data_IF_331818807376
#
_entry.id   IF_331818807376
#
_cell.length_a   1.000
_cell.length_b   1.000
_cell.length_c   1.000
_cell.angle_alpha   90.00
_cell.angle_beta   90.00
_cell.angle_gamma   90.00
#
_symmetry.space_group_name_H-M   'P 1'
#
loop_
_entity.id
_entity.type
_entity.pdbx_description
1 polymer ?
#
# COMPACT_ATOMS: atom_id res chain seq x y z
N UNK A 1 -12.98 -3.09 8.83
CA UNK A 1 -13.19 -1.64 9.85
C UNK A 1 -13.07 -2.08 11.06
N UNK A 2 -12.35 -0.80 12.19
CA UNK A 2 -12.29 -0.94 13.10
C UNK A 2 -12.96 -0.03 14.00
N UNK A 3 -13.06 -0.41 15.15
CA UNK A 3 -13.68 0.81 16.17
C UNK A 3 -12.55 0.66 17.43
N UNK A 4 -12.24 2.11 17.88
CA UNK A 4 -11.02 2.38 18.68
C UNK A 4 -11.66 2.96 19.81
N UNK A 5 -12.09 2.43 21.15
CA UNK A 5 -12.46 3.47 22.35
C UNK A 5 -11.20 3.99 22.73
N UNK A 6 -10.69 5.25 23.21
CA UNK A 6 -9.96 6.07 23.72
C UNK A 6 -10.13 6.30 24.99
N UNK A 7 -9.11 6.41 25.83
CA UNK A 7 -9.18 6.75 27.17
C UNK A 7 -7.99 7.73 27.75
N UNK A 8 -8.50 8.97 28.09
CA UNK A 8 -7.29 9.82 29.03
C UNK A 8 -6.77 9.50 30.17
N UNK A 9 -5.30 8.75 30.17
CA UNK A 9 -4.95 8.16 31.63
C UNK A 9 -3.69 8.77 31.24
N UNK A 10 -3.44 9.58 32.93
CA UNK A 10 -1.75 10.03 33.41
C UNK A 10 -0.86 8.98 33.76
N UNK A 11 0.05 8.99 32.88
CA UNK A 11 1.24 7.86 32.53
C UNK A 11 1.75 8.09 33.68
N UNK A 12 2.36 7.22 34.51
CA UNK A 12 3.46 6.58 34.82
C UNK A 12 4.69 5.53 34.59
N UNK A 13 5.83 6.34 34.25
CA UNK A 13 6.70 5.56 33.71
C UNK A 13 7.42 4.51 34.07
N UNK A 14 7.59 3.42 33.70
CA UNK A 14 8.53 2.07 34.23
C UNK A 14 9.22 1.68 32.49
N UNK A 15 10.62 1.62 32.31
CA UNK A 15 11.81 1.48 31.74
C UNK A 15 12.32 0.34 31.97
N UNK A 16 12.17 -0.57 31.10
CA UNK A 16 12.79 -1.62 30.92
C UNK A 16 13.54 -2.05 29.73
N UNK A 17 14.86 -2.68 29.61
CA UNK A 17 16.39 -2.46 28.94
C UNK A 17 16.41 -3.84 28.07
N UNK A 18 16.85 -3.81 26.87
CA UNK A 18 17.73 -5.03 25.97
C UNK A 18 18.02 -6.14 26.15
N UNK A 19 18.09 -6.94 25.02
CA UNK A 19 19.28 -7.57 24.51
C UNK A 19 19.25 -8.30 23.65
N UNK A 20 20.05 -8.10 22.55
CA UNK A 20 20.29 -8.82 21.99
C UNK A 20 21.07 -10.46 21.45
N UNK A 21 21.38 -11.54 21.09
CA UNK A 21 22.28 -12.09 20.85
C UNK A 21 22.46 -13.07 19.76
N UNK A 22 23.21 -12.40 18.87
CA UNK A 22 23.51 -13.13 17.84
C UNK A 22 24.56 -14.68 18.13
N UNK A 23 24.23 -15.66 17.12
CA UNK A 23 25.40 -17.13 17.49
C UNK A 23 25.46 -17.07 15.54
N UNK A 24 27.11 -17.04 15.21
CA UNK A 24 27.44 -17.53 13.79
C UNK A 24 28.62 -18.43 14.05
N UNK A 25 27.87 -19.67 13.53
CA UNK A 25 29.46 -20.81 12.97
C UNK A 25 29.61 -21.26 11.35
N UNK A 26 30.54 -21.17 10.96
CA UNK A 26 31.13 -22.29 9.83
C UNK A 26 30.71 -23.61 9.33
N UNK A 27 30.97 -23.58 8.35
CA UNK A 27 32.33 -24.40 7.78
C UNK A 27 32.18 -24.31 5.86
N UNK A 28 33.68 -24.50 5.63
CA UNK A 28 33.96 -24.82 4.24
C UNK A 28 34.05 -26.24 3.37
N UNK A 29 34.63 -26.45 2.47
CA UNK A 29 34.55 -26.61 0.94
C UNK A 29 34.73 -28.05 0.45
N UNK A 30 33.76 -28.61 -0.49
CA UNK A 30 34.27 -29.59 -0.91
C UNK A 30 34.49 -29.33 -2.65
N UNK A 31 35.83 -29.41 -3.03
CA UNK A 31 36.20 -29.58 -4.33
C UNK A 31 35.78 -30.72 -4.90
N UNK A 32 35.06 -30.90 -6.46
CA UNK A 32 34.95 -31.94 -7.37
C UNK A 32 34.86 -31.16 -8.62
N UNK A 33 36.31 -31.66 -9.24
CA UNK A 33 36.49 -31.47 -11.07
C UNK A 33 35.29 -32.49 -11.54
N UNK A 34 34.74 -32.22 -12.20
CA UNK A 34 34.33 -32.80 -13.46
C UNK A 34 34.51 -32.22 -14.67
N UNK A 35 35.28 -32.45 -15.47
CA UNK A 35 35.84 -32.49 -17.04
C UNK A 35 34.50 -32.65 -17.51
N UNK A 36 33.06 -32.22 -18.08
CA UNK A 36 32.79 -32.18 -19.43
C UNK A 36 32.52 -31.18 -20.50
N UNK A 37 33.23 -31.64 -21.36
CA UNK A 37 33.30 -31.15 -22.65
C UNK A 37 31.84 -30.79 -23.29
N UNK A 38 31.05 -29.33 -22.71
CA UNK A 38 29.99 -29.09 -23.27
C UNK A 38 30.31 -28.65 -24.73
N UNK A 39 29.82 -29.30 -25.69
CA UNK A 39 29.32 -29.11 -27.01
C UNK A 39 28.49 -27.94 -27.25
N UNK A 40 28.74 -26.65 -27.17
CA UNK A 40 27.85 -25.46 -27.31
C UNK A 40 26.67 -25.40 -28.51
N UNK A 41 25.89 -26.24 -27.91
CA UNK A 41 24.75 -26.41 -28.80
C UNK A 41 24.11 -25.09 -28.69
N UNK A 42 24.16 -24.07 -30.04
CA UNK A 42 23.41 -23.12 -30.17
C UNK A 42 21.91 -23.29 -30.35
N UNK A 43 21.16 -23.50 -29.20
CA UNK A 43 19.61 -23.36 -28.80
C UNK A 43 19.21 -21.87 -29.47
N UNK A 44 18.96 -21.95 -30.22
CA UNK A 44 18.12 -21.11 -31.19
C UNK A 44 16.48 -21.04 -31.40
N UNK A 45 16.12 -21.21 -29.59
CA UNK A 45 15.01 -21.33 -29.52
C UNK A 45 14.20 -20.43 -30.35
N UNK A 46 13.26 -20.94 -31.07
CA UNK A 46 12.37 -20.03 -31.91
C UNK A 46 11.33 -18.93 -31.11
N UNK A 47 11.52 -17.74 -31.81
CA UNK A 47 10.24 -17.33 -30.47
C UNK A 47 9.09 -17.69 -30.52
N UNK A 48 8.96 -17.67 -29.13
CA UNK A 48 7.71 -17.87 -28.79
C UNK A 48 6.16 -16.71 -29.18
N UNK A 49 5.38 -17.64 -30.01
CA UNK A 49 4.39 -16.83 -30.71
C UNK A 49 3.31 -15.83 -29.05
N UNK A 50 3.42 -14.55 -29.82
CA UNK A 50 3.28 -13.50 -28.79
C UNK A 50 1.27 -13.20 -29.68
N UNK A 51 0.45 -13.65 -28.76
CA UNK A 51 -1.09 -13.62 -28.83
C UNK A 51 -1.55 -12.41 -28.29
N UNK A 52 -2.77 -11.19 -28.73
CA UNK A 52 -3.13 -10.45 -28.38
C UNK A 52 -2.50 -9.10 -28.72
N UNK A 53 -3.05 -7.96 -28.22
CA UNK A 53 -2.90 -6.94 -28.99
C UNK A 53 -2.37 -6.04 -27.82
N UNK A 54 -1.04 -5.67 -28.47
CA UNK A 54 -0.28 -4.70 -27.19
C UNK A 54 -0.46 -3.46 -27.23
N UNK A 55 -0.91 -3.20 -26.26
CA UNK A 55 -1.33 -1.43 -26.19
C UNK A 55 -0.60 -0.40 -26.32
N UNK A 56 -0.47 0.69 -26.67
CA UNK A 56 0.10 2.00 -26.65
C UNK A 56 0.29 2.51 -25.81
N UNK A 57 1.14 2.09 -24.59
CA UNK A 57 1.01 2.58 -23.03
C UNK A 57 2.34 3.40 -23.03
N UNK A 58 2.61 3.97 -22.50
CA UNK A 58 3.76 4.82 -22.98
C UNK A 58 5.21 4.58 -21.47
N UNK A 59 4.32 4.18 -20.50
CA UNK A 59 5.14 3.91 -18.94
C UNK A 59 5.69 2.40 -19.03
N UNK A 60 6.67 1.90 -19.25
CA UNK A 60 7.47 0.27 -19.34
C UNK A 60 7.66 0.46 -17.54
N UNK A 61 7.84 -0.93 -16.77
CA UNK A 61 7.39 -1.02 -15.41
C UNK A 61 8.71 -2.10 -15.26
N UNK A 62 10.05 -1.78 -15.04
CA UNK A 62 11.04 -2.18 -15.12
C UNK A 62 11.89 -3.46 -14.31
N UNK A 63 11.31 -3.04 -13.33
CA UNK A 63 11.89 -3.52 -11.42
C UNK A 63 10.69 -3.26 -10.78
N UNK A 64 10.55 -3.83 -9.25
CA UNK A 64 10.31 -3.97 -8.34
C UNK A 64 10.28 -2.41 -8.05
N UNK A 65 9.30 -2.16 -7.09
CA UNK A 65 8.80 -0.47 -6.37
C UNK A 65 9.83 -1.00 -4.81
N UNK A 66 11.03 -0.59 -4.55
CA UNK A 66 11.50 -0.64 -3.37
C UNK A 66 10.16 0.39 -2.42
N UNK A 67 10.02 0.86 -2.61
CA UNK A 67 8.95 1.94 -1.41
C UNK A 67 7.69 1.43 -1.39
N UNK A 68 7.74 0.51 -2.07
CA UNK A 68 5.90 -0.60 -1.98
C UNK A 68 6.06 -1.40 -0.65
N UNK A 69 4.70 -1.25 -0.21
CA UNK A 69 4.45 -1.87 1.71
C UNK A 69 3.43 -2.49 1.32
N UNK A 70 4.00 -3.86 2.00
CA UNK A 70 2.91 -4.79 2.64
C UNK A 70 1.98 -4.13 3.38
N UNK A 71 0.93 -4.72 3.74
CA UNK A 71 -0.64 -4.26 4.72
C UNK A 71 0.73 -4.02 6.42
N UNK A 72 1.18 -5.21 6.59
CA UNK A 72 1.82 -5.88 7.57
C UNK A 72 3.45 -4.46 7.62
N UNK A 73 4.11 -4.07 7.07
CA UNK A 73 4.90 -3.24 6.49
C UNK A 73 4.62 -1.64 7.06
N UNK A 74 3.03 -1.74 6.23
CA UNK A 74 2.90 -0.11 6.65
C UNK A 74 2.00 -0.06 8.00
N UNK A 75 1.68 -1.14 8.57
CA UNK A 75 1.27 -1.00 10.15
C UNK A 75 2.37 -0.93 11.00
N UNK A 76 3.75 -1.34 10.59
CA UNK A 76 4.59 -1.37 11.78
C UNK A 76 5.38 -0.07 11.71
N UNK A 77 5.11 0.85 10.89
CA UNK A 77 5.72 2.31 10.77
C UNK A 77 4.70 3.19 11.79
N UNK A 78 4.06 2.56 12.33
CA UNK A 78 2.97 3.47 13.32
C UNK A 78 3.14 3.11 14.59
N UNK A 79 3.06 3.83 15.29
CA UNK A 79 3.81 3.25 17.38
C UNK A 79 2.27 2.81 17.49
N UNK A 80 1.59 2.07 18.15
CA UNK A 80 0.82 1.71 18.70
C UNK A 80 -0.13 2.67 19.15
N UNK A 81 -1.15 2.72 18.95
CA UNK A 81 -2.33 3.85 19.79
C UNK A 81 -2.29 3.76 20.78
N UNK A 82 -1.29 5.40 21.35
CA UNK A 82 -1.16 5.77 22.52
C UNK A 82 -2.61 6.25 23.29
N UNK A 83 -3.29 5.91 24.53
CA UNK A 83 -4.60 6.51 24.31
C UNK A 83 -4.51 7.80 25.01
N UNK A 84 -3.39 7.84 26.38
CA UNK A 84 -2.97 9.17 26.65
C UNK A 84 -2.42 10.50 25.85
N UNK A 85 -2.96 10.20 24.51
CA UNK A 85 -2.31 11.17 23.62
C UNK A 85 -3.68 12.66 23.43
N UNK A 86 -3.90 13.91 23.07
CA UNK A 86 -4.73 14.59 22.85
C UNK A 86 -5.49 13.64 21.74
N UNK A 87 -7.02 13.60 22.30
CA UNK A 87 -7.80 13.13 21.03
C UNK A 87 -7.52 13.77 19.22
N UNK A 88 -7.51 14.64 19.06
CA UNK A 88 -6.77 15.12 17.58
C UNK A 88 -5.45 14.72 17.17
N UNK A 89 -4.39 14.35 18.18
CA UNK A 89 -3.74 13.67 17.88
C UNK A 89 -3.71 12.41 17.59
N UNK A 90 -4.46 11.77 18.06
CA UNK A 90 -4.97 10.25 18.04
C UNK A 90 -5.34 9.96 16.57
N UNK A 91 -6.49 10.93 16.56
CA UNK A 91 -7.25 10.83 15.26
C UNK A 91 -6.12 11.63 13.95
N UNK A 92 -5.00 12.20 14.31
CA UNK A 92 -3.96 12.83 12.93
C UNK A 92 -3.33 11.15 12.79
N UNK A 93 -2.85 10.50 14.12
CA UNK A 93 -2.04 9.41 13.81
C UNK A 93 -2.76 8.41 12.68
N UNK A 94 -4.18 8.07 13.27
CA UNK A 94 -4.93 7.07 12.66
C UNK A 94 -4.75 7.32 11.04
N UNK A 95 -5.76 8.59 10.83
CA UNK A 95 -5.78 9.09 9.55
C UNK A 95 -4.03 9.03 8.63
N UNK A 96 -3.06 9.13 9.42
CA UNK A 96 -1.64 8.81 8.96
C UNK A 96 -1.52 7.85 8.32
N UNK A 97 -2.18 6.97 9.54
CA UNK A 97 -1.53 5.20 8.73
C UNK A 97 -2.55 5.07 7.81
N UNK A 98 -3.66 5.43 8.31
CA UNK A 98 -4.94 4.62 7.24
C UNK A 98 -4.63 5.29 5.52
N UNK A 99 -3.98 6.73 5.60
CA UNK A 99 -3.68 7.09 4.35
C UNK A 99 -2.18 6.37 3.80
N UNK A 100 -1.45 5.80 4.62
CA UNK A 100 -0.85 4.79 4.07
C UNK A 100 -0.62 3.52 3.71
N UNK A 101 -1.64 2.95 4.14
CA UNK A 101 -2.24 1.67 3.84
C UNK A 101 -3.14 2.09 2.76
N UNK A 102 -3.72 2.27 2.02
CA UNK A 102 -4.66 2.91 0.97
C UNK A 102 -3.51 3.28 -0.16
N UNK A 103 -2.39 4.31 0.49
CA UNK A 103 -1.34 4.89 -1.19
C UNK A 103 -0.69 3.19 -1.17
N UNK A 104 -0.45 2.35 -0.24
CA UNK A 104 0.46 1.63 -0.83
C UNK A 104 2.02 1.74 -0.60
N UNK A 105 2.36 3.15 -0.11
CA UNK A 105 3.64 3.74 -0.42
C UNK A 105 4.45 4.74 0.94
N UNK A 106 5.69 4.46 1.59
CA UNK A 106 5.71 5.92 2.55
C UNK A 106 5.43 7.27 1.95
N UNK A 107 5.22 8.54 2.55
CA UNK A 107 5.20 9.72 2.35
C UNK A 107 5.51 11.08 3.54
N UNK A 108 5.39 11.88 3.45
CA UNK A 108 5.25 12.74 3.97
C UNK A 108 3.87 13.50 4.24
N UNK A 109 3.73 13.64 5.41
CA UNK A 109 2.58 14.08 6.28
C UNK A 109 2.70 15.55 6.68
N UNK A 110 2.12 16.37 6.19
CA UNK A 110 1.89 18.20 6.86
C UNK A 110 1.04 17.66 8.08
N UNK A 111 0.10 18.90 8.62
CA UNK A 111 -0.91 19.12 9.26
C UNK A 111 -2.39 18.58 9.26
N UNK A 112 -3.09 17.62 10.02
CA UNK A 112 -4.21 17.20 9.76
C UNK A 112 -5.48 18.81 10.25
N UNK A 113 -6.08 18.73 9.55
CA UNK A 113 -7.25 19.51 9.70
C UNK A 113 -8.97 19.28 9.46
N UNK A 114 -9.45 19.87 10.65
CA UNK A 114 -10.49 19.39 11.05
C UNK A 114 -11.42 20.65 10.71
N UNK A 115 -12.82 21.08 10.75
CA UNK A 115 -13.33 21.83 10.43
C UNK A 115 -14.05 22.85 11.87
N UNK A 116 -13.31 24.31 12.09
CA UNK A 116 -13.73 24.41 13.18
C UNK A 116 -12.33 24.56 14.45
N UNK A 117 -11.41 23.62 13.93
CA UNK A 117 -10.16 23.25 14.50
C UNK A 117 -10.91 22.15 15.61
N UNK A 118 -11.54 21.01 15.40
CA UNK A 118 -12.63 19.99 15.73
C UNK A 118 -13.46 19.28 15.53
N UNK A 119 -13.61 18.11 16.11
CA UNK A 119 -14.92 17.42 16.14
C UNK A 119 -16.12 17.78 16.14
N UNK A 120 -17.13 17.60 15.80
CA UNK A 120 -18.36 17.78 16.34
C UNK A 120 -19.07 16.87 17.39
N UNK A 121 -18.62 16.92 18.70
CA UNK A 121 -19.14 16.45 19.66
C UNK A 121 -20.46 16.02 20.20
N UNK A 122 -21.07 15.45 19.48
CA UNK A 122 -22.20 14.73 19.02
C UNK A 122 -22.35 13.04 18.62
N UNK A 123 -23.51 12.68 19.22
CA UNK A 123 -23.69 11.15 18.94
C UNK A 123 -23.96 10.66 17.61
N UNK A 124 -23.43 10.11 17.33
CA UNK A 124 -23.90 9.45 15.33
C UNK A 124 -23.03 10.69 14.13
N UNK A 125 -22.57 11.64 14.92
CA UNK A 125 -22.31 13.19 14.33
C UNK A 125 -20.90 13.01 13.24
N UNK A 126 -20.76 12.75 11.92
CA UNK A 126 -19.73 13.08 11.00
C UNK A 126 -18.98 14.30 10.85
N UNK A 127 -17.63 14.17 11.10
CA UNK A 127 -16.93 15.72 10.71
C UNK A 127 -15.95 14.88 9.60
N UNK A 128 -16.17 15.94 8.50
CA UNK A 128 -15.05 15.28 7.50
C UNK A 128 -13.68 16.17 7.87
N UNK A 129 -12.18 15.66 8.53
CA UNK A 129 -11.16 15.99 8.36
C UNK A 129 -10.70 16.03 7.16
N UNK A 130 -9.69 16.46 6.74
CA UNK A 130 -8.59 16.57 6.04
C UNK A 130 -7.01 16.66 6.58
N UNK A 131 -6.04 15.41 5.68
CA UNK A 131 -4.18 15.02 6.10
C UNK A 131 -3.85 15.47 4.65
N UNK A 132 -3.15 16.55 4.95
CA UNK A 132 -2.04 16.30 3.59
C UNK A 132 -1.34 15.48 3.86
N UNK A 133 -0.76 14.76 2.56
CA UNK A 133 0.43 13.95 2.39
C UNK A 133 0.59 14.17 0.93
N UNK A 134 2.15 14.01 1.28
CA UNK A 134 2.62 14.58 -0.02
C UNK A 134 2.79 15.73 -0.90
N UNK A 135 1.61 16.52 -0.29
CA UNK A 135 1.25 18.03 -0.98
C UNK A 135 -0.17 18.19 -1.70
N UNK A 136 -0.95 16.43 -1.53
CA UNK A 136 -2.37 16.61 -1.50
C UNK A 136 -3.32 16.29 -0.79
N UNK A 137 -4.36 16.65 -0.43
CA UNK A 137 -5.77 16.81 1.12
C UNK A 137 -6.03 15.78 0.65
N UNK A 138 -6.03 15.04 1.32
CA UNK A 138 -6.85 13.39 1.42
C UNK A 138 -7.65 13.39 2.41
N UNK A 139 -8.87 13.59 1.82
CA UNK A 139 -10.33 13.49 2.96
C UNK A 139 -10.75 12.87 3.84
N UNK A 140 -10.89 12.87 5.14
CA UNK A 140 -11.07 11.26 6.38
C UNK A 140 -13.08 11.86 6.73
N UNK A 141 -13.59 11.18 7.27
CA UNK A 141 -15.00 11.51 7.72
C UNK A 141 -14.62 10.92 8.86
N UNK A 142 -14.81 11.28 10.36
CA UNK A 142 -14.76 11.00 11.30
C UNK A 142 -16.48 10.91 12.07
N UNK A 143 -16.35 9.94 12.26
CA UNK A 143 -18.24 9.62 12.90
C UNK A 143 -17.45 9.10 14.30
N UNK A 144 -18.42 10.02 15.09
CA UNK A 144 -18.35 10.28 16.79
C UNK A 144 -19.54 8.78 16.91
N UNK A 145 -19.59 7.63 17.74
CA UNK A 145 -20.16 6.48 18.01
C UNK A 145 -21.77 7.09 18.51
N UNK A 146 -22.76 6.24 18.66
CA UNK A 146 -23.85 6.49 18.88
C UNK A 146 -24.46 6.75 20.03
N UNK A 147 -23.38 5.92 20.95
CA UNK A 147 -23.61 5.91 22.42
C UNK A 147 -22.65 7.01 23.12
N UNK A 148 -22.11 7.92 22.42
CA UNK A 148 -22.07 9.23 23.15
C UNK A 148 -22.57 9.99 23.80
N UNK A 149 -22.54 10.02 25.06
CA UNK A 149 -23.16 11.22 25.79
C UNK A 149 -22.02 12.35 25.73
N UNK A 150 -23.21 13.54 26.16
CA UNK A 150 -22.32 14.97 26.66
C UNK A 150 -21.63 14.90 27.40
N UNK A 151 -20.65 15.12 27.26
CA UNK A 151 -19.21 15.41 28.24
C UNK A 151 -18.40 14.28 28.71
N UNK A 152 -18.89 13.36 28.06
CA UNK A 152 -18.20 11.66 28.30
C UNK A 152 -16.28 12.11 28.31
N UNK A 153 -15.30 11.58 29.01
CA UNK A 153 -14.20 11.41 28.06
C UNK A 153 -13.28 10.75 27.59
N UNK A 154 -14.57 9.48 27.82
CA UNK A 154 -14.51 8.39 26.62
C UNK A 154 -15.45 8.31 25.65
N UNK A 155 -14.69 8.07 24.31
CA UNK A 155 -15.85 8.02 23.53
C UNK A 155 -15.16 6.67 21.76
N UNK A 156 -15.94 6.54 21.59
CA UNK A 156 -15.83 5.46 20.37
C UNK A 156 -16.27 6.87 19.05
N UNK A 157 -14.85 6.60 18.40
CA UNK A 157 -15.29 7.28 17.07
C UNK A 157 -14.72 5.89 15.48
N UNK A 158 -15.19 6.60 14.54
CA UNK A 158 -14.63 5.90 13.42
C UNK A 158 -13.83 6.47 12.17
N UNK A 159 -12.97 5.68 12.01
CA UNK A 159 -12.24 7.06 10.75
C UNK A 159 -12.61 6.43 9.66
N UNK A 160 -13.17 7.25 8.78
CA UNK A 160 -13.52 6.30 7.08
C UNK A 160 -12.97 7.06 6.07
N UNK A 161 -12.15 6.67 5.09
CA UNK A 161 -11.88 7.80 4.27
C UNK A 161 -12.54 6.87 2.81
N UNK A 162 -13.53 8.18 1.98
CA UNK A 162 -13.95 8.14 0.89
C UNK A 162 -13.19 7.81 -0.44
N UNK A 163 -12.10 7.89 -0.32
CA UNK A 163 -11.50 8.17 -1.64
C UNK A 163 -10.03 7.54 -1.39
N UNK A 164 -9.42 6.94 -2.89
CA UNK A 164 -8.23 6.71 -2.75
C UNK A 164 -6.91 7.31 -2.66
N UNK A 165 -5.75 6.69 -2.96
CA UNK A 165 -4.82 7.74 -2.77
C UNK A 165 -4.15 6.90 -4.33
N UNK A 166 -4.08 7.35 -5.25
CA UNK A 166 -3.22 6.80 -6.46
C UNK A 166 -2.15 7.13 -6.71
N UNK A 167 -1.31 6.46 -6.58
CA UNK A 167 0.23 6.55 -6.94
C UNK A 167 0.79 5.51 -8.23
N UNK A 168 1.28 6.23 -9.00
CA UNK A 168 1.64 5.78 -10.01
C UNK A 168 2.91 4.68 -9.48
N UNK A 169 3.93 5.22 -8.73
CA UNK A 169 4.71 3.80 -8.57
C UNK A 169 3.88 3.10 -7.68
N UNK A 170 2.75 2.53 -6.59
CA UNK A 170 2.24 1.86 -6.13
C UNK A 170 1.35 1.11 -6.89
N UNK A 171 1.18 1.37 -8.24
CA UNK A 171 0.38 0.43 -9.52
C UNK A 171 1.29 -0.01 -10.27
N UNK A 172 2.78 0.40 -10.21
CA UNK A 172 3.59 -0.07 -11.15
C UNK A 172 4.25 -1.50 -10.20
N UNK A 173 4.71 -1.44 -8.80
CA UNK A 173 4.64 -2.30 -7.86
C UNK A 173 4.03 -3.19 -7.59
N UNK A 174 2.91 -3.06 -7.61
CA UNK A 174 1.97 -4.25 -7.93
C UNK A 174 1.94 -4.87 -9.00
N UNK A 175 1.58 -4.40 -10.36
CA UNK A 175 1.86 -4.70 -11.29
C UNK A 175 3.32 -5.91 -11.48
N UNK A 176 4.36 -5.12 -11.15
CA UNK A 176 5.59 -6.00 -11.22
C UNK A 176 5.19 -7.32 -9.95
N UNK A 177 4.86 -6.86 -8.96
CA UNK A 177 4.67 -8.49 -8.19
C UNK A 177 3.66 -9.30 -8.81
N UNK A 178 3.07 -8.96 -9.50
CA UNK A 178 1.72 -9.70 -10.30
C UNK A 178 1.83 -10.96 -11.48
N UNK A 179 3.00 -10.06 -12.30
CA UNK A 179 3.86 -10.20 -13.10
C UNK A 179 5.26 -11.20 -13.27
N UNK A 180 5.43 -10.65 -11.45
CA UNK A 180 7.14 -11.27 -11.12
C UNK A 180 7.37 -13.11 -11.12
N UNK A 181 6.38 -14.01 -11.41
CA UNK A 181 6.83 -14.57 -11.75
C UNK A 181 6.39 -15.31 -13.40
N UNK A 182 6.49 -14.46 -14.35
CA UNK A 182 6.40 -14.45 -15.57
C UNK A 182 7.94 -14.66 -16.11
N UNK A 183 8.39 -15.69 -16.81
CA UNK A 183 9.75 -15.37 -17.44
C UNK A 183 10.06 -13.89 -18.43
N UNK A 184 9.17 -13.72 -19.11
CA UNK A 184 8.73 -12.30 -19.90
C UNK A 184 8.49 -11.30 -19.59
N UNK A 185 8.61 -10.79 -18.78
CA UNK A 185 8.51 -9.83 -17.76
C UNK A 185 8.41 -8.26 -18.84
N UNK A 186 7.38 -8.38 -19.63
CA UNK A 186 7.13 -7.10 -20.99
C UNK A 186 5.76 -6.34 -19.86
N UNK A 187 6.17 -5.50 -19.25
CA UNK A 187 5.16 -4.60 -18.54
C UNK A 187 5.04 -2.98 -18.66
N UNK A 188 3.46 -2.73 -18.96
CA UNK A 188 3.59 -1.51 -19.41
C UNK A 188 2.68 -0.82 -19.08
N UNK A 189 2.26 0.37 -18.46
CA UNK A 189 1.15 1.07 -17.93
C UNK A 189 0.59 2.37 -19.10
N UNK A 190 -0.46 2.55 -18.55
CA UNK A 190 -0.84 4.30 -19.04
C UNK A 190 0.10 4.96 -18.30
N UNK A 191 0.02 6.58 -19.06
CA UNK A 191 0.59 7.02 -17.98
C UNK A 191 -0.12 7.88 -16.49
N UNK A 192 0.36 6.75 -15.42
CA UNK A 192 -0.07 7.71 -14.22
C UNK A 192 0.42 8.47 -13.68
N UNK A 193 -0.78 9.56 -12.88
CA UNK A 193 -0.33 10.52 -11.90
C UNK A 193 0.85 10.46 -11.24
N UNK A 194 1.54 10.72 -10.77
CA UNK A 194 2.69 10.32 -9.68
C UNK A 194 2.03 10.28 -8.31
N UNK A 195 0.76 11.76 -7.90
CA UNK A 195 -0.04 10.90 -6.76
C UNK A 195 -1.25 11.71 -7.85
N UNK A 196 -2.66 11.29 -7.01
CA UNK A 196 -3.89 12.08 -7.43
C UNK A 196 -4.99 11.48 -6.13
N UNK A 197 -5.30 12.24 -5.31
CA UNK A 197 -6.78 11.39 -4.84
C UNK A 197 -7.91 10.88 -5.77
N UNK A 198 -8.12 10.10 -5.82
CA UNK A 198 -9.44 9.11 -6.80
C UNK A 198 -10.38 8.74 -5.94
N UNK A 199 -12.20 8.65 -6.80
CA UNK A 199 -12.88 7.90 -6.14
C UNK A 199 -12.95 6.41 -6.35
N UNK A 200 -13.69 5.80 -5.19
CA UNK A 200 -13.40 4.24 -5.12
C UNK A 200 -13.92 3.53 -6.05
N UNK A 201 -13.83 3.02 -6.92
CA UNK A 201 -13.94 2.36 -8.45
C UNK A 201 -12.69 2.36 -9.03
N UNK A 202 -12.97 1.71 -10.31
CA UNK A 202 -12.06 2.35 -11.54
C UNK A 202 -11.55 3.57 -11.36
N UNK A 203 -10.52 3.74 -11.86
CA UNK A 203 -9.45 4.64 -11.44
C UNK A 203 -9.47 5.20 -13.27
N UNK A 204 -9.73 4.69 -14.43
CA UNK A 204 -9.61 4.61 -16.00
C UNK A 204 -8.25 4.60 -16.06
N UNK A 205 -7.22 4.01 -15.16
CA UNK A 205 -6.10 3.59 -15.62
C UNK A 205 -5.87 2.09 -15.88
N UNK A 206 -5.13 1.77 -16.92
CA UNK A 206 -4.96 0.86 -17.26
C UNK A 206 -2.85 0.14 -17.19
N UNK A 207 -2.99 -1.21 -16.79
CA UNK A 207 -2.17 -2.06 -17.22
C UNK A 207 -1.74 -2.84 -18.06
N UNK A 208 -0.70 -3.64 -18.69
CA UNK A 208 -0.61 -4.54 -19.42
C UNK A 208 0.71 -5.31 -18.97
N UNK A 209 0.40 -6.65 -19.23
CA UNK A 209 1.51 -7.64 -19.01
C UNK A 209 1.91 -8.76 -20.00
N UNK A 210 2.55 -9.44 -20.29
CA UNK A 210 2.56 -10.75 -21.01
C UNK A 210 2.96 -12.00 -20.49
N UNK A 211 1.86 -12.27 -20.29
CA UNK A 211 1.98 -13.77 -19.83
C UNK A 211 2.08 -15.50 -20.50
N UNK A 212 2.62 -16.23 -20.10
CA UNK A 212 2.07 -17.38 -20.87
C UNK A 212 1.01 -18.03 -20.50
N UNK A 213 -0.14 -18.27 -21.06
CA UNK A 213 -0.99 -19.41 -21.32
C UNK A 213 -0.91 -21.30 -21.40
N UNK A 214 -1.42 -21.28 -19.94
CA UNK A 214 -0.79 -22.74 -19.38
C UNK A 214 -0.99 -24.24 -20.12
N UNK A 215 -1.61 -24.08 -21.86
CA UNK A 215 -2.08 -24.72 -22.60
C UNK A 215 -1.33 -25.04 -23.71
N UNK A 216 -0.52 -23.28 -24.10
CA UNK A 216 0.40 -23.48 -25.89
C UNK A 216 1.83 -23.00 -25.73
N UNK A 217 2.32 -23.15 -24.56
CA UNK A 217 3.47 -22.25 -24.59
C UNK A 217 3.56 -20.15 -25.03
N UNK A 218 2.68 -20.38 -25.47
CA UNK A 218 2.21 -18.81 -26.24
C UNK A 218 2.06 -17.95 -24.89
N UNK A 219 2.65 -16.77 -25.54
CA UNK A 219 2.92 -15.82 -24.88
C UNK A 219 1.61 -14.90 -24.91
N UNK A 220 0.61 -14.27 -24.45
CA UNK A 220 -0.51 -13.67 -24.64
C UNK A 220 -0.68 -12.56 -23.30
N UNK A 221 -0.77 -10.93 -24.44
CA UNK A 221 -1.02 -9.85 -23.40
C UNK A 221 -2.65 -9.51 -22.28
N UNK A 222 -2.16 -9.51 -21.54
CA UNK A 222 -2.96 -9.79 -20.19
C UNK A 222 -3.24 -7.59 -19.71
N UNK A 223 -4.39 -7.42 -20.31
CA UNK A 223 -4.74 -5.62 -19.57
C UNK A 223 -5.57 -6.45 -18.43
N UNK A 224 -4.81 -5.23 -17.22
CA UNK A 224 -5.77 -5.11 -16.20
C UNK A 224 -6.15 -3.50 -15.80
N UNK A 225 -7.04 -3.32 -15.11
CA UNK A 225 -7.34 -2.23 -15.05
C UNK A 225 -6.98 -1.69 -12.90
N UNK A 226 -6.94 -0.65 -13.05
CA UNK A 226 -6.33 0.07 -12.06
C UNK A 226 -7.51 0.61 -11.30
N UNK A 227 -7.97 -0.39 -10.01
CA UNK A 227 -8.95 0.32 -9.19
C UNK A 227 -8.90 0.23 -7.96
N UNK A 228 -9.58 1.48 -7.16
CA UNK A 228 -8.99 1.29 -5.86
C UNK A 228 -10.67 0.90 -5.25
N UNK A 229 -10.33 0.00 -4.41
CA UNK A 229 -11.54 -0.62 -3.60
C UNK A 229 -12.12 -0.25 -2.30
N UNK A 230 -13.50 -0.88 -1.60
CA UNK A 230 -14.19 0.04 -1.11
C UNK A 230 -13.05 0.29 0.31
N UNK A 231 -12.15 -0.82 0.66
CA UNK A 231 -11.38 0.05 1.97
C UNK A 231 -10.51 1.17 1.32
N UNK A 232 -10.35 1.90 0.14
CA UNK A 232 -9.39 2.72 -0.33
C UNK A 232 -8.25 2.01 -1.18
N UNK A 233 -7.75 0.58 -0.71
CA UNK A 233 -6.04 0.10 -1.55
C UNK A 233 -6.43 0.44 -2.97
N UNK A 234 -5.34 0.31 -3.66
CA UNK A 234 -5.22 0.17 -4.44
C UNK A 234 -4.84 -1.53 -5.04
N UNK A 235 -5.23 -1.73 -6.21
CA UNK A 235 -5.55 -3.11 -6.49
C UNK A 235 -5.81 -2.93 -8.35
N UNK A 236 -5.23 -4.68 -8.85
CA UNK A 236 -5.10 -4.48 -10.29
C UNK A 236 -6.45 -6.17 -10.73
N UNK A 237 -6.79 -5.85 -10.96
CA UNK A 237 -8.25 -6.43 -11.39
C UNK A 237 -8.07 -6.42 -13.21
#
# INVERSE_FOLDING_TARGET
>A
MRTIRVGVLIAGVALAVAACTANSVDSSPTTRETTATSAASTSSSAPRPVQGVELPMPVEVTGPEPDLLTSNQAYAEFPPASVSLPVMEQLAQQMRKETVLRSGIRGRFGAASCPRGGLTMRAGATTTCTIRYEGVDVPWNITIGDDYQRGSQFFDYRVTGTVGVLRARAVHGLLWNKASRVPSQRLRCDAIPEMKVVQLGPTGYRCQYLDTTGASDALMWTVVQVVVDEDGELRLE
#
